data_IF_784040682087
#
_entry.id   IF_784040682087
#
_cell.length_a   1.000
_cell.length_b   1.000
_cell.length_c   1.000
_cell.angle_alpha   90.00
_cell.angle_beta   90.00
_cell.angle_gamma   90.00
#
_symmetry.space_group_name_H-M   'P 1'
#
loop_
_entity.id
_entity.type
_entity.pdbx_description
1 polymer ?
#
# COMPACT_ATOMS: atom_id res chain seq x y z
N UNK A 1 -15.93 5.37 7.35
CA UNK A 1 -17.00 5.04 6.70
C UNK A 1 -18.00 5.33 8.17
N UNK A 2 -17.62 4.72 9.44
CA UNK A 2 -18.34 4.39 10.66
C UNK A 2 -19.75 5.17 10.91
N UNK A 3 -18.99 6.82 11.22
CA UNK A 3 -19.47 7.95 11.29
C UNK A 3 -20.98 8.18 10.22
N UNK A 4 -20.53 7.92 9.29
CA UNK A 4 -21.95 8.34 8.12
C UNK A 4 -23.08 7.49 8.10
N UNK A 5 -22.88 6.25 9.07
CA UNK A 5 -24.14 5.06 9.47
C UNK A 5 -25.21 5.69 9.95
N UNK A 6 -26.23 5.80 9.74
CA UNK A 6 -27.24 5.88 11.00
C UNK A 6 -27.67 4.24 11.82
N UNK A 7 -27.49 4.80 13.44
CA UNK A 7 -27.05 3.96 14.34
C UNK A 7 -25.97 3.16 13.89
N UNK A 8 -25.41 3.23 13.16
CA UNK A 8 -23.86 2.35 13.41
C UNK A 8 -23.67 1.08 11.81
N UNK A 9 -24.96 1.00 11.97
CA UNK A 9 -25.53 -0.44 11.22
C UNK A 9 -26.00 0.15 9.61
N UNK A 10 -26.51 1.14 9.01
CA UNK A 10 -27.49 1.49 7.96
C UNK A 10 -26.87 2.52 7.58
N UNK A 11 -26.43 2.39 5.80
CA UNK A 11 -26.08 3.91 5.05
C UNK A 11 -27.36 4.22 4.49
N UNK A 12 -27.70 5.54 4.31
CA UNK A 12 -29.01 5.73 3.78
C UNK A 12 -28.62 6.87 2.48
N UNK A 13 -28.84 6.40 1.23
CA UNK A 13 -27.98 6.99 0.36
C UNK A 13 -28.22 8.74 0.69
N UNK A 14 -29.27 9.10 0.66
CA UNK A 14 -29.33 10.68 0.74
C UNK A 14 -28.58 11.39 1.46
N UNK A 15 -28.72 11.37 2.84
CA UNK A 15 -27.97 11.52 4.08
C UNK A 15 -26.22 11.36 3.92
N UNK A 16 -25.90 10.16 3.18
CA UNK A 16 -24.53 10.22 2.64
C UNK A 16 -24.07 10.73 1.86
N UNK A 17 -24.98 11.05 0.58
CA UNK A 17 -24.36 12.23 -0.50
C UNK A 17 -24.80 13.79 -0.18
N UNK A 18 -25.40 14.14 0.77
CA UNK A 18 -25.54 15.22 1.57
C UNK A 18 -24.44 15.47 2.46
N UNK A 19 -23.84 14.44 3.24
CA UNK A 19 -22.40 14.89 3.88
C UNK A 19 -21.42 14.83 3.22
N UNK A 20 -20.79 14.09 2.18
CA UNK A 20 -19.94 13.90 1.44
C UNK A 20 -19.99 15.50 1.00
N UNK A 21 -21.23 15.64 0.05
CA UNK A 21 -21.35 17.33 -0.36
C UNK A 21 -20.33 18.69 0.48
N UNK A 22 -20.84 17.98 2.02
CA UNK A 22 -20.29 19.13 2.77
C UNK A 22 -19.44 18.75 3.27
N UNK A 23 -18.67 17.80 3.29
CA UNK A 23 -17.12 17.47 3.83
C UNK A 23 -16.17 17.99 3.05
N UNK A 24 -15.40 18.72 3.34
CA UNK A 24 -13.83 19.75 3.22
C UNK A 24 -12.88 18.07 2.64
N UNK A 25 -12.71 18.21 1.61
CA UNK A 25 -11.66 17.24 0.96
C UNK A 25 -10.01 17.76 1.52
N UNK A 26 -10.34 18.58 0.72
CA UNK A 26 -8.34 19.61 1.00
C UNK A 26 -7.92 19.10 2.29
N UNK A 27 -8.09 18.57 3.42
CA UNK A 27 -7.58 17.89 4.00
C UNK A 27 -7.04 16.75 3.83
N UNK A 28 -6.84 16.10 2.54
CA UNK A 28 -6.46 15.14 1.87
C UNK A 28 -5.75 15.23 0.94
N UNK A 29 -5.30 16.34 0.31
CA UNK A 29 -4.74 17.34 -0.69
C UNK A 29 -2.90 16.57 -0.46
N UNK A 30 -2.50 15.96 -1.32
CA UNK A 30 -1.22 15.22 -1.57
C UNK A 30 -0.97 13.83 -0.54
N UNK A 31 -1.98 13.94 0.04
CA UNK A 31 -1.91 12.57 0.91
C UNK A 31 -2.03 11.47 0.22
N UNK A 32 -2.17 9.83 0.80
CA UNK A 32 -1.91 8.58 0.59
C UNK A 32 -3.44 8.31 1.74
N UNK A 33 -4.88 7.98 0.90
CA UNK A 33 -6.14 7.67 1.38
C UNK A 33 -6.24 6.40 1.80
N UNK A 34 -6.22 5.92 3.00
CA UNK A 34 -7.19 4.33 3.09
C UNK A 34 -9.06 4.98 3.32
N UNK A 35 -9.47 4.29 2.55
CA UNK A 35 -11.11 4.55 2.72
C UNK A 35 -11.86 3.68 3.72
N UNK A 36 -11.94 3.05 4.94
CA UNK A 36 -12.64 2.05 5.78
C UNK A 36 -13.71 2.32 6.62
N UNK A 37 -14.07 1.07 6.51
CA UNK A 37 -15.46 1.24 7.45
C UNK A 37 -15.20 -0.15 8.74
N UNK A 38 -15.19 0.84 10.12
CA UNK A 38 -14.62 -0.04 10.90
C UNK A 38 -15.84 -0.58 11.98
N UNK A 39 -17.09 -0.07 11.77
CA UNK A 39 -18.41 -0.88 12.08
C UNK A 39 -18.81 -2.24 11.50
N UNK A 40 -18.91 -3.05 12.29
CA UNK A 40 -19.71 -4.37 12.20
C UNK A 40 -21.24 -3.96 10.85
N UNK A 41 -21.17 -3.45 10.02
CA UNK A 41 -21.90 -3.21 8.94
C UNK A 41 -21.81 -3.38 7.45
N UNK A 42 -22.85 -3.79 6.77
CA UNK A 42 -22.51 -4.54 5.33
C UNK A 42 -22.97 -2.72 4.16
N UNK A 43 -21.92 -2.46 3.93
CA UNK A 43 -21.71 -1.25 3.52
C UNK A 43 -21.86 -1.55 2.05
N UNK A 44 -22.90 -0.62 1.09
CA UNK A 44 -23.50 -0.84 -0.29
C UNK A 44 -21.95 -0.55 -0.82
N UNK A 45 -21.57 -1.55 -2.27
CA UNK A 45 -20.26 -0.92 -2.61
C UNK A 45 -20.48 0.58 -3.61
N UNK A 46 -21.53 0.89 -4.01
CA UNK A 46 -21.37 2.35 -4.42
C UNK A 46 -20.95 3.35 -3.44
N UNK A 47 -21.12 3.18 -2.60
CA UNK A 47 -21.01 4.06 -1.27
C UNK A 47 -18.97 4.34 -1.18
N UNK A 48 -18.43 3.32 -1.78
CA UNK A 48 -16.82 3.35 -1.69
C UNK A 48 -16.56 4.72 -3.05
N UNK A 49 -17.27 3.89 -3.96
CA UNK A 49 -17.21 4.49 -5.32
C UNK A 49 -17.82 5.89 -5.42
N UNK A 50 -18.46 6.36 -4.60
CA UNK A 50 -18.99 7.39 -4.05
C UNK A 50 -17.90 8.51 -3.81
N UNK A 51 -17.01 7.99 -2.79
CA UNK A 51 -16.22 8.63 -1.79
C UNK A 51 -14.67 8.54 -2.80
N UNK A 52 -14.88 7.68 -3.83
CA UNK A 52 -13.15 8.14 -4.69
C UNK A 52 -14.03 9.10 -5.50
N UNK A 53 -15.22 9.34 -5.75
CA UNK A 53 -15.12 10.18 -6.43
C UNK A 53 -14.97 11.61 -6.23
N UNK A 54 -14.80 11.68 -4.47
CA UNK A 54 -14.17 13.34 -3.94
C UNK A 54 -12.56 13.02 -3.36
N UNK A 55 -12.37 12.04 -3.64
CA UNK A 55 -10.64 11.94 -3.17
C UNK A 55 -9.41 11.66 -4.39
N UNK A 56 -10.08 11.48 -5.40
CA UNK A 56 -9.33 10.91 -6.17
C UNK A 56 -8.47 12.40 -7.19
N UNK A 57 -9.49 13.10 -7.41
CA UNK A 57 -8.63 14.35 -7.61
C UNK A 57 -7.44 15.13 -7.20
N UNK A 58 -7.68 14.71 -5.80
CA UNK A 58 -7.08 15.94 -4.10
C UNK A 58 -6.19 14.72 -3.68
N UNK A 59 -6.10 13.53 -3.72
CA UNK A 59 -5.19 12.72 -2.51
C UNK A 59 -4.27 12.61 -3.90
N UNK A 60 -3.28 12.05 -3.03
CA UNK A 60 -2.15 10.99 -4.03
C UNK A 60 -2.26 9.89 -4.04
N UNK A 61 -2.56 9.29 -3.77
CA UNK A 61 -3.65 7.79 -3.61
C UNK A 61 -4.75 7.37 -2.78
N UNK A 62 -5.32 6.33 -3.78
CA UNK A 62 -6.35 6.22 -2.56
C UNK A 62 -6.75 4.56 -2.89
N UNK A 63 -6.86 4.28 -1.51
CA UNK A 63 -7.66 2.57 -1.38
C UNK A 63 -8.70 2.14 -0.90
N UNK A 64 -9.40 1.23 -1.07
CA UNK A 64 -10.17 0.50 -0.04
C UNK A 64 -9.49 -0.27 0.59
N UNK A 65 -9.80 -0.72 2.30
CA UNK A 65 -9.12 -0.82 3.52
C UNK A 65 -8.18 0.13 4.41
N UNK A 66 -7.29 -0.62 5.44
CA UNK A 66 -6.90 -0.47 6.33
C UNK A 66 -5.89 0.82 5.82
N UNK A 67 -5.61 0.83 7.16
CA UNK A 67 -3.71 1.97 7.12
C UNK A 67 -2.29 1.10 6.21
N UNK A 68 -3.01 -0.54 7.44
CA UNK A 68 -1.94 -1.52 7.09
C UNK A 68 -2.12 -1.80 5.02
N UNK A 69 -3.60 -2.18 5.05
CA UNK A 69 -3.49 -2.53 2.60
C UNK A 69 -2.65 -1.02 2.34
N UNK A 70 -2.79 0.57 2.49
CA UNK A 70 -2.85 1.31 2.22
C UNK A 70 -1.47 1.37 1.71
N UNK A 71 -0.44 0.98 3.10
CA UNK A 71 0.70 0.49 3.54
C UNK A 71 1.36 -0.20 2.52
N UNK A 72 0.98 -1.65 1.97
CA UNK A 72 0.64 -2.30 1.87
C UNK A 72 0.70 -2.40 0.18
N UNK A 73 0.02 -1.21 -0.35
CA UNK A 73 -0.50 -1.14 -1.65
C UNK A 73 0.70 0.02 -2.04
N UNK A 74 1.18 0.86 -1.32
CA UNK A 74 2.54 2.04 -1.81
C UNK A 74 3.96 1.06 -1.44
N UNK A 75 3.86 0.23 -0.71
CA UNK A 75 5.38 -0.58 -0.98
C UNK A 75 5.10 -1.72 -2.13
N UNK A 76 3.97 -1.84 -3.00
CA UNK A 76 4.18 -3.11 -4.04
C UNK A 76 4.43 -2.27 -5.03
N UNK A 77 3.74 -1.05 -5.31
CA UNK A 77 3.82 -0.14 -6.33
C UNK A 77 5.37 0.77 -6.47
N UNK A 78 6.15 0.68 -4.68
CA UNK A 78 7.05 1.45 -5.26
C UNK A 78 8.07 0.50 -5.45
N UNK A 79 8.04 -0.86 -5.13
CA UNK A 79 9.08 -2.39 -5.57
C UNK A 79 8.55 -2.17 -7.18
N UNK A 80 7.36 -2.42 -7.64
CA UNK A 80 7.19 -2.18 -9.29
C UNK A 80 7.66 -1.24 -10.29
N UNK A 81 8.26 -0.05 -9.21
CA UNK A 81 8.65 0.98 -9.87
C UNK A 81 10.04 0.88 -10.28
N UNK A 82 10.67 -0.26 -9.37
CA UNK A 82 12.03 0.09 -9.20
C UNK A 82 12.73 -1.10 -10.67
N UNK A 83 13.75 0.04 -11.07
CA UNK A 83 14.51 -0.60 -12.40
C UNK A 83 15.48 -1.82 -12.25
N UNK A 84 14.88 -3.04 -11.92
CA UNK A 84 15.74 -4.06 -11.30
C UNK A 84 16.91 -4.26 -12.73
N UNK A 85 16.76 -3.99 -14.05
CA UNK A 85 17.67 -4.24 -15.35
C UNK A 85 19.03 -3.64 -14.46
N UNK A 86 19.19 -2.31 -13.69
CA UNK A 86 20.45 -1.95 -13.38
C UNK A 86 21.15 -2.97 -12.17
N UNK A 87 20.28 -3.97 -11.94
CA UNK A 87 20.95 -4.98 -11.16
C UNK A 87 21.25 -6.14 -11.75
N UNK A 88 21.35 -6.97 -13.13
CA UNK A 88 21.39 -7.70 -13.91
C UNK A 88 23.12 -8.21 -13.46
N UNK A 89 22.96 -9.35 -13.25
CA UNK A 89 24.44 -10.04 -13.30
C UNK A 89 25.66 -9.42 -11.99
N UNK A 90 24.97 -8.63 -11.42
CA UNK A 90 24.85 -8.66 -9.96
C UNK A 90 25.40 -9.41 -8.93
N UNK A 91 26.00 -8.76 -7.47
CA UNK A 91 25.65 -9.91 -6.37
C UNK A 91 25.26 -8.25 -5.64
N UNK A 92 23.62 -8.96 -4.93
CA UNK A 92 22.80 -7.44 -4.50
C UNK A 92 22.78 -8.51 -2.73
N UNK A 93 23.06 -7.36 -1.95
CA UNK A 93 22.71 -7.38 -0.83
C UNK A 93 21.66 -6.41 -0.65
N UNK A 94 20.32 -7.00 0.23
CA UNK A 94 19.20 -6.66 0.42
C UNK A 94 19.36 -6.59 2.05
N UNK A 95 19.27 -5.00 2.31
CA UNK A 95 19.45 -4.60 3.81
C UNK A 95 18.18 -4.39 4.49
N UNK A 96 18.44 -5.15 5.98
CA UNK A 96 17.27 -5.61 7.00
C UNK A 96 17.28 -4.73 7.72
N UNK A 97 18.06 -3.62 8.28
CA UNK A 97 18.16 -2.88 8.84
C UNK A 97 17.93 -1.21 8.41
N UNK A 98 16.46 -1.01 9.07
CA UNK A 98 16.57 0.34 9.29
C UNK A 98 15.61 1.14 9.91
N UNK A 99 15.27 2.51 10.82
CA UNK A 99 14.78 2.85 12.02
C UNK A 99 13.18 2.43 11.62
N UNK A 100 12.81 2.15 10.61
CA UNK A 100 11.50 1.74 10.64
C UNK A 100 11.19 0.08 10.45
N UNK A 101 10.35 -0.31 10.84
CA UNK A 101 9.98 -1.73 10.71
C UNK A 101 9.21 -1.93 9.54
N UNK A 102 10.21 -2.46 8.32
CA UNK A 102 9.55 -2.77 6.89
C UNK A 102 9.26 -4.83 7.16
N UNK A 103 7.55 -4.59 6.38
CA UNK A 103 6.99 -5.66 6.91
C UNK A 103 7.83 -7.05 5.85
N UNK A 104 7.54 -8.14 6.20
CA UNK A 104 8.30 -9.32 5.76
C UNK A 104 7.88 -9.24 4.20
N UNK A 105 6.41 -8.76 3.75
CA UNK A 105 6.25 -9.32 2.43
C UNK A 105 7.00 -8.81 1.61
N UNK A 106 7.36 -7.03 2.03
CA UNK A 106 8.57 -6.02 1.18
C UNK A 106 9.73 -7.04 0.61
N UNK A 107 10.25 -7.91 1.71
CA UNK A 107 11.63 -8.28 1.12
C UNK A 107 11.32 -9.86 0.16
N UNK A 108 10.07 -10.43 0.60
CA UNK A 108 9.89 -11.47 -0.58
C UNK A 108 9.29 -10.92 -1.84
N UNK A 109 8.68 -9.61 -2.05
CA UNK A 109 8.10 -9.16 -3.03
C UNK A 109 9.44 -8.63 -4.21
N UNK A 110 10.56 -8.14 -3.55
CA UNK A 110 11.62 -7.24 -4.05
C UNK A 110 12.70 -8.77 -4.53
N UNK A 111 12.78 -9.80 -3.60
CA UNK A 111 13.59 -10.54 -4.06
C UNK A 111 12.85 -11.59 -5.35
N UNK A 112 11.67 -11.49 -5.65
CA UNK A 112 10.90 -11.98 -6.78
C UNK A 112 11.24 -11.18 -7.89
N UNK A 113 11.65 -9.83 -7.88
CA UNK A 113 11.67 -9.01 -9.04
C UNK A 113 13.25 -9.15 -9.20
N UNK A 114 14.03 -9.19 -7.97
CA UNK A 114 15.72 -9.52 -8.52
C UNK A 114 15.98 -10.53 -8.85
N UNK A 115 15.57 -11.71 -8.18
CA UNK A 115 15.94 -13.43 -8.49
C UNK A 115 16.14 -13.90 -10.17
N UNK A 116 15.17 -13.38 -11.09
CA UNK A 116 15.78 -13.53 -12.57
C UNK A 116 16.43 -12.71 -13.06
N UNK A 117 17.96 -11.88 -12.21
CA UNK A 117 18.49 -11.08 -13.01
C UNK A 117 20.11 -10.76 -12.69
N UNK A 118 19.66 -11.43 -11.34
CA UNK A 118 20.97 -11.20 -10.39
C UNK A 118 21.78 -12.38 -10.60
N UNK A 119 23.00 -12.45 -10.06
CA UNK A 119 23.94 -13.63 -9.74
C UNK A 119 23.92 -13.85 -8.83
N UNK A 120 23.43 -13.14 -7.61
CA UNK A 120 23.36 -13.48 -6.04
C UNK A 120 22.59 -12.70 -5.47
N UNK A 121 21.84 -13.07 -4.45
CA UNK A 121 21.37 -12.31 -3.37
C UNK A 121 21.25 -12.47 -1.67
N UNK A 122 21.53 -11.44 -1.03
CA UNK A 122 22.18 -12.46 0.01
C UNK A 122 21.09 -10.67 1.05
N UNK A 123 21.08 -11.13 2.57
CA UNK A 123 20.12 -10.53 3.25
C UNK A 123 21.19 -10.24 4.49
N UNK A 124 20.86 -8.83 5.31
CA UNK A 124 21.32 -7.98 5.97
C UNK A 124 22.68 -7.03 6.20
N UNK A 125 23.60 -6.45 6.71
CA UNK A 125 24.72 -5.79 6.75
C UNK A 125 26.05 -6.59 5.81
N UNK A 126 26.68 -5.11 5.32
CA UNK A 126 27.47 -6.41 4.35
C UNK A 126 28.85 -6.61 5.28
N UNK A 127 28.77 -6.58 6.85
CA UNK A 127 29.80 -7.27 7.77
C UNK A 127 29.00 -8.26 7.90
N UNK A 128 27.85 -9.04 7.51
CA UNK A 128 27.09 -9.97 8.38
C UNK A 128 25.86 -10.24 7.21
N UNK A 129 26.12 -11.08 6.09
CA UNK A 129 25.17 -10.74 5.28
C UNK A 129 25.03 -12.81 5.30
N UNK A 130 23.39 -13.01 5.02
CA UNK A 130 22.95 -14.05 5.18
C UNK A 130 22.92 -14.45 3.63
N UNK A 131 23.27 -15.19 2.79
CA UNK A 131 23.22 -15.76 1.49
C UNK A 131 21.87 -16.35 1.35
N UNK A 132 21.15 -15.92 0.56
CA UNK A 132 19.73 -16.56 -0.13
C UNK A 132 19.16 -16.79 -1.23
N UNK A 133 20.61 -16.24 -2.53
CA UNK A 133 20.23 -17.19 -3.93
C UNK A 133 22.15 -17.12 -4.43
N UNK A 134 22.40 -17.85 -5.71
CA UNK A 134 22.95 -17.49 -6.17
C UNK A 134 22.69 -18.29 -7.68
N UNK A 135 22.85 -17.83 -8.38
CA UNK A 135 22.74 -18.55 -10.12
C UNK A 135 23.66 -19.27 -10.20
N UNK A 136 23.42 -20.41 -10.26
CA UNK A 136 24.53 -22.07 -10.64
C UNK A 136 24.68 -21.68 -12.47
N UNK A 137 25.99 -21.64 -11.96
CA UNK A 137 26.56 -21.53 -13.53
C UNK A 137 26.78 -22.86 -14.38
#
# INVERSE_FOLDING_TARGET
LKDYLFMGLILKEKDFREALKQKDFSEYAGKAVAVTCSADAIIPVWAYMLVMTYLQPVASEVVTGTANDLQRHLFLQNIQLIDVEQYRDKRIVVKGCGDKAVAEFVYAEITKRLLPLVKSLMYGEPCSTVPVYKKKG
#
